data_IF_468228908157
#
_entry.id   IF_468228908157
#
_cell.length_a   1.000
_cell.length_b   1.000
_cell.length_c   1.000
_cell.angle_alpha   90.00
_cell.angle_beta   90.00
_cell.angle_gamma   90.00
#
_symmetry.space_group_name_H-M   'P 1'
#
loop_
_entity.id
_entity.type
_entity.pdbx_description
1 polymer ?
#
# COMPACT_ATOMS: atom_id res chain seq x y z
N UNK A 1 20.24 11.29 -34.34
CA UNK A 1 19.61 11.32 -33.24
C UNK A 1 18.88 9.94 -33.05
N UNK A 2 19.23 9.06 -32.14
CA UNK A 2 18.88 7.74 -31.64
C UNK A 2 18.37 8.22 -30.44
N UNK A 3 16.76 8.16 -29.96
CA UNK A 3 16.01 8.41 -29.31
C UNK A 3 16.73 7.56 -28.33
N UNK A 4 16.79 7.85 -26.67
CA UNK A 4 16.86 6.99 -25.81
C UNK A 4 15.80 6.67 -24.79
N UNK A 5 15.36 5.56 -24.19
CA UNK A 5 13.69 5.62 -23.66
C UNK A 5 14.52 6.40 -22.01
N UNK A 6 13.69 7.14 -21.76
CA UNK A 6 14.11 8.11 -21.17
C UNK A 6 13.65 7.69 -19.47
N UNK A 7 14.80 7.46 -18.58
CA UNK A 7 14.43 6.71 -17.46
C UNK A 7 14.11 7.64 -16.41
N UNK A 8 13.33 6.70 -15.45
CA UNK A 8 12.68 7.24 -14.44
C UNK A 8 13.79 7.99 -12.64
N UNK A 9 13.34 9.23 -13.09
CA UNK A 9 14.26 10.10 -12.26
C UNK A 9 14.59 9.83 -10.74
N UNK A 10 15.42 8.72 -10.47
CA UNK A 10 16.10 8.79 -9.01
C UNK A 10 17.79 8.15 -9.04
N UNK A 11 18.06 9.97 -9.42
CA UNK A 11 19.74 9.45 -9.16
C UNK A 11 19.76 11.13 -8.54
N UNK A 12 20.27 10.75 -7.08
CA UNK A 12 20.72 12.53 -6.48
C UNK A 12 22.26 11.54 -6.47
N UNK A 13 23.05 11.64 -6.61
CA UNK A 13 24.59 11.45 -5.47
C UNK A 13 24.59 11.89 -4.42
N UNK A 14 24.58 10.91 -3.15
CA UNK A 14 25.31 11.01 -2.11
C UNK A 14 27.09 11.76 -2.04
N UNK A 15 27.23 12.60 -2.12
CA UNK A 15 28.82 12.91 -2.22
C UNK A 15 29.20 13.65 -0.73
N UNK A 16 29.36 12.93 0.24
CA UNK A 16 30.22 13.12 1.34
C UNK A 16 30.76 14.90 1.52
N UNK A 17 30.73 15.14 2.73
CA UNK A 17 31.93 15.85 3.30
C UNK A 17 31.98 15.40 5.25
N UNK A 18 32.59 14.49 5.33
CA UNK A 18 33.15 14.29 6.67
C UNK A 18 34.38 15.57 7.23
N UNK A 19 33.98 16.29 8.16
CA UNK A 19 35.52 16.79 8.32
C UNK A 19 35.23 17.10 9.88
N UNK A 20 36.15 16.19 10.46
CA UNK A 20 37.10 16.19 12.39
C UNK A 20 37.05 17.86 12.76
N UNK A 21 36.12 17.61 14.15
CA UNK A 21 36.82 18.76 15.16
C UNK A 21 36.65 17.47 16.25
N UNK A 22 37.91 17.20 16.72
CA UNK A 22 38.17 16.68 17.94
C UNK A 22 39.12 17.80 18.90
N UNK A 23 38.68 17.48 20.49
CA UNK A 23 39.39 17.72 21.77
C UNK A 23 39.60 19.53 21.55
N UNK A 24 38.44 19.74 22.05
CA UNK A 24 39.77 20.94 23.79
C UNK A 24 39.10 20.39 25.36
N UNK A 25 39.52 19.73 25.63
CA UNK A 25 39.84 18.74 27.28
C UNK A 25 39.64 20.42 28.10
N UNK A 26 38.61 19.78 29.08
CA UNK A 26 39.50 19.71 30.78
C UNK A 26 39.03 21.12 31.49
N UNK A 27 38.85 21.14 32.57
CA UNK A 27 38.40 22.15 33.45
C UNK A 27 37.35 23.14 33.75
N UNK A 28 36.36 22.88 34.57
CA UNK A 28 35.84 23.07 35.93
C UNK A 28 36.09 22.11 37.14
N UNK A 29 36.74 22.67 37.53
CA UNK A 29 36.74 21.89 39.03
C UNK A 29 35.56 22.38 39.84
N UNK A 30 34.87 21.79 40.49
CA UNK A 30 34.52 20.92 42.01
C UNK A 30 34.78 22.65 42.99
N UNK A 31 33.66 23.28 43.49
CA UNK A 31 33.85 24.23 44.36
C UNK A 31 31.89 24.23 44.46
N UNK A 32 31.17 23.80 45.53
CA UNK A 32 30.88 24.30 46.98
C UNK A 32 29.93 22.84 47.62
N UNK A 33 30.21 21.88 48.79
CA UNK A 33 30.33 22.66 49.82
C UNK A 33 29.03 22.06 50.65
N UNK A 34 29.09 21.32 51.72
CA UNK A 34 28.25 20.43 52.51
C UNK A 34 27.25 21.12 53.49
N UNK A 35 26.17 20.36 53.57
CA UNK A 35 25.71 20.90 55.28
C UNK A 35 24.41 22.27 55.26
N UNK A 36 22.91 21.52 55.69
CA UNK A 36 22.52 21.91 56.75
C UNK A 36 21.16 20.43 56.75
N UNK A 37 21.60 20.00 57.90
CA UNK A 37 20.17 19.01 57.91
C UNK A 37 19.14 19.60 59.30
N UNK A 38 17.83 19.00 59.12
CA UNK A 38 17.05 19.19 59.69
C UNK A 38 16.22 20.71 60.09
N UNK A 39 14.69 20.88 60.52
CA UNK A 39 13.58 19.83 60.25
C UNK A 39 12.75 21.31 60.51
N UNK A 40 11.23 20.99 60.57
CA UNK A 40 9.84 21.08 61.03
C UNK A 40 8.57 21.32 59.77
N UNK A 41 7.83 20.04 59.89
CA UNK A 41 6.56 20.14 59.45
C UNK A 41 5.21 20.85 60.07
N UNK A 42 4.40 21.36 58.73
CA UNK A 42 3.13 21.64 59.14
C UNK A 42 2.72 22.13 57.56
N UNK A 43 1.77 21.55 56.30
CA UNK A 43 0.75 20.90 57.56
C UNK A 43 -0.34 21.40 56.14
N UNK A 44 -0.50 21.38 55.04
CA UNK A 44 -1.80 21.43 53.83
C UNK A 44 -1.87 20.14 53.43
N UNK A 45 -2.74 19.18 53.86
CA UNK A 45 -3.72 18.33 53.14
C UNK A 45 -4.07 18.84 51.69
N UNK A 46 -3.30 18.57 50.55
CA UNK A 46 -4.48 18.37 49.76
C UNK A 46 -3.64 17.14 48.95
N UNK A 47 -4.93 16.16 48.74
CA UNK A 47 -5.28 15.03 47.94
C UNK A 47 -5.07 15.40 46.73
N UNK A 48 -4.13 15.60 45.81
CA UNK A 48 -4.27 16.14 44.54
C UNK A 48 -3.98 14.29 44.36
N UNK A 49 -5.35 13.37 44.28
CA UNK A 49 -5.97 12.30 43.59
C UNK A 49 -4.53 12.28 42.05
N UNK A 50 -3.81 11.73 42.31
CA UNK A 50 -3.08 10.81 41.06
C UNK A 50 -4.10 9.95 40.28
N UNK A 51 -5.28 10.51 39.56
CA UNK A 51 -5.92 9.62 38.62
C UNK A 51 -4.62 9.02 37.81
N UNK A 52 -4.17 7.60 38.52
CA UNK A 52 -3.21 7.00 37.55
C UNK A 52 -3.96 6.05 36.29
N UNK A 53 -4.32 7.13 35.69
CA UNK A 53 -4.68 6.76 33.99
C UNK A 53 -3.47 5.26 34.13
N UNK A 54 -3.68 4.25 34.84
CA UNK A 54 -3.17 2.98 34.22
C UNK A 54 -4.25 2.43 33.70
N UNK A 55 -4.76 2.46 32.56
CA UNK A 55 -5.37 1.92 31.33
C UNK A 55 -4.05 1.08 30.72
N UNK A 56 -3.69 -0.39 31.54
CA UNK A 56 -2.88 -0.97 31.01
C UNK A 56 -4.11 -1.69 29.97
N UNK A 57 -4.24 -1.42 28.88
CA UNK A 57 -5.13 -1.89 27.71
C UNK A 57 -3.41 -2.43 27.17
N UNK A 58 -3.57 -3.87 27.33
CA UNK A 58 -2.07 -4.73 26.88
C UNK A 58 -2.39 -4.45 25.60
N UNK A 59 -1.81 -3.52 24.84
CA UNK A 59 -1.60 -3.47 22.76
C UNK A 59 -1.08 -4.90 22.44
N UNK A 60 -1.77 -5.14 21.60
CA UNK A 60 -1.44 -6.52 20.63
C UNK A 60 0.02 -6.03 20.06
N UNK A 61 0.70 -7.05 20.85
CA UNK A 61 2.33 -6.71 20.25
C UNK A 61 2.87 -8.16 19.68
N UNK A 62 2.81 -8.69 18.17
CA UNK A 62 2.87 -9.69 17.60
C UNK A 62 4.68 -9.96 17.45
N UNK A 63 5.07 -10.91 17.63
CA UNK A 63 6.29 -11.58 17.70
C UNK A 63 7.10 -11.61 16.45
N UNK A 64 8.43 -10.95 16.22
CA UNK A 64 8.97 -11.22 14.96
C UNK A 64 8.94 -12.61 14.40
N UNK A 65 8.91 -12.95 13.49
CA UNK A 65 8.77 -13.80 12.23
C UNK A 65 7.43 -14.28 12.08
N UNK A 66 6.16 -13.95 12.48
CA UNK A 66 5.00 -14.46 12.68
C UNK A 66 4.68 -14.43 11.01
N UNK A 67 4.00 -15.17 10.38
CA UNK A 67 3.51 -15.73 9.54
C UNK A 67 2.04 -14.81 9.33
N UNK A 68 2.18 -13.96 7.74
CA UNK A 68 1.37 -13.06 7.61
C UNK A 68 0.76 -12.97 6.02
N UNK A 69 -0.43 -12.72 5.84
CA UNK A 69 -0.96 -12.39 4.52
C UNK A 69 -1.65 -11.06 4.17
N UNK A 70 -1.36 -10.20 2.84
CA UNK A 70 -1.80 -8.82 2.79
C UNK A 70 -2.76 -9.27 1.54
N UNK A 71 -4.02 -9.09 1.44
CA UNK A 71 -5.30 -8.48 0.24
C UNK A 71 -5.49 -7.52 0.67
N UNK A 72 -5.22 -6.44 -0.68
CA UNK A 72 -6.30 -5.29 -0.73
C UNK A 72 -7.18 -4.75 -1.77
N UNK A 73 -7.17 -5.53 -3.00
CA UNK A 73 -7.58 -4.83 -4.34
C UNK A 73 -9.18 -5.58 -4.44
N UNK A 74 -9.70 -6.95 -3.76
CA UNK A 74 -10.46 -7.61 -3.65
C UNK A 74 -10.83 -8.04 -1.88
N UNK A 75 -12.27 -7.86 -1.36
CA UNK A 75 -12.56 -8.40 -0.14
C UNK A 75 -12.55 -10.11 -0.39
N UNK A 76 -11.97 -10.56 1.04
CA UNK A 76 -12.00 -11.47 1.06
C UNK A 76 -12.59 -12.81 1.01
N UNK A 77 -12.13 -13.46 0.60
CA UNK A 77 -13.92 -14.42 0.03
C UNK A 77 -12.86 -15.94 0.54
N UNK A 78 -11.35 -15.99 0.19
CA UNK A 78 -10.82 -17.00 0.44
C UNK A 78 -10.06 -17.17 1.77
N UNK A 79 -10.40 -17.71 2.74
CA UNK A 79 -9.67 -17.35 4.38
C UNK A 79 -8.98 -19.24 4.36
N UNK A 80 -8.63 -19.33 3.54
CA UNK A 80 -7.85 -20.66 3.42
C UNK A 80 -6.35 -20.60 3.76
N UNK A 81 -5.97 -19.76 3.28
CA UNK A 81 -4.57 -19.54 3.41
C UNK A 81 -3.48 -19.85 4.46
N UNK A 82 -2.66 -20.26 4.89
CA UNK A 82 -2.40 -20.68 6.34
C UNK A 82 -1.35 -19.35 6.82
N UNK A 83 -1.61 -18.90 7.38
CA UNK A 83 -1.21 -17.04 7.82
C UNK A 83 -1.21 -17.07 9.16
N UNK A 84 -0.95 -16.65 10.41
CA UNK A 84 -1.44 -16.10 11.73
C UNK A 84 -2.06 -14.84 11.55
N UNK A 85 -1.48 -13.76 11.14
CA UNK A 85 -2.04 -12.42 10.53
C UNK A 85 -2.27 -12.31 9.20
N UNK A 86 -3.69 -11.64 9.32
CA UNK A 86 -4.31 -11.28 8.18
C UNK A 86 -4.28 -9.81 7.79
N UNK A 87 -3.62 -8.93 6.85
CA UNK A 87 -4.11 -7.63 6.33
C UNK A 87 -4.95 -6.97 5.55
N UNK A 88 -5.71 -6.54 5.74
CA UNK A 88 -6.82 -6.37 4.78
C UNK A 88 -7.65 -4.90 5.16
N UNK A 89 -8.24 -4.76 3.24
CA UNK A 89 -8.84 -3.32 2.93
C UNK A 89 -10.07 -2.89 4.28
N UNK A 90 -9.36 -2.05 4.72
CA UNK A 90 -10.74 -1.50 5.96
C UNK A 90 -11.44 -0.96 5.70
N UNK A 91 -12.26 -0.79 4.01
CA UNK A 91 -13.22 -0.53 3.39
C UNK A 91 -14.09 -1.31 2.90
N UNK A 92 -13.25 -2.31 1.73
CA UNK A 92 -13.80 -3.28 1.45
C UNK A 92 -14.51 -4.92 1.95
N UNK A 93 -13.75 -5.06 3.24
CA UNK A 93 -14.24 -6.19 4.21
C UNK A 93 -15.30 -5.78 5.24
N UNK A 94 -15.75 -6.89 5.49
CA UNK A 94 -17.16 -6.40 6.34
C UNK A 94 -16.67 -6.88 7.46
N UNK A 95 -17.65 -6.66 9.02
CA UNK A 95 -17.29 -7.31 10.27
C UNK A 95 -17.44 -8.52 10.20
N UNK A 96 -18.31 -9.29 9.41
CA UNK A 96 -18.60 -10.78 8.99
C UNK A 96 -17.60 -11.55 8.65
N UNK A 97 -16.30 -10.82 7.87
CA UNK A 97 -15.42 -11.39 7.05
C UNK A 97 -14.08 -11.16 7.84
N UNK A 98 -14.35 -10.41 9.09
CA UNK A 98 -13.28 -10.30 9.95
C UNK A 98 -13.89 -11.09 11.18
N UNK A 99 -14.63 -11.44 11.65
CA UNK A 99 -15.52 -11.97 12.39
C UNK A 99 -15.23 -14.05 11.85
N UNK A 100 -15.26 -13.87 11.06
CA UNK A 100 -14.74 -15.30 10.12
C UNK A 100 -13.59 -15.63 10.32
N UNK A 101 -11.92 -14.32 9.97
CA UNK A 101 -10.99 -14.86 10.28
C UNK A 101 -10.53 -15.05 11.57
N UNK A 102 -11.22 -14.75 12.48
CA UNK A 102 -11.02 -14.08 13.57
C UNK A 102 -11.29 -15.61 14.19
N UNK A 103 -12.36 -16.42 13.90
CA UNK A 103 -13.23 -17.60 14.61
C UNK A 103 -12.25 -19.14 14.75
N UNK A 104 -11.45 -18.27 13.07
CA UNK A 104 -10.08 -19.56 12.78
C UNK A 104 -8.85 -19.17 13.28
N UNK A 105 -8.92 -18.25 14.33
CA UNK A 105 -7.23 -17.51 14.75
C UNK A 105 -6.38 -17.06 14.42
N UNK A 106 -7.03 -16.31 13.23
CA UNK A 106 -6.20 -15.61 12.53
C UNK A 106 -6.52 -13.88 13.61
N UNK A 107 -5.44 -13.30 13.52
CA UNK A 107 -5.36 -11.84 13.88
C UNK A 107 -5.87 -10.69 12.54
N UNK A 108 -6.54 -9.63 13.09
CA UNK A 108 -6.56 -8.81 11.27
C UNK A 108 -6.26 -7.59 11.58
N UNK A 109 -5.52 -7.50 10.33
CA UNK A 109 -4.86 -6.08 10.27
C UNK A 109 -5.85 -5.24 8.98
N UNK A 110 -6.09 -3.88 9.63
CA UNK A 110 -7.00 -3.26 8.70
C UNK A 110 -6.52 -2.33 8.03
N UNK A 111 -6.24 -2.24 6.74
CA UNK A 111 -5.47 -1.08 5.91
C UNK A 111 -5.97 0.01 5.95
N UNK A 112 -5.79 1.46 5.76
CA UNK A 112 -6.25 2.14 4.91
C UNK A 112 -5.17 3.26 4.92
N UNK A 113 -5.32 4.46 3.44
CA UNK A 113 -4.64 5.61 3.59
C UNK A 113 -4.79 6.51 4.28
N UNK A 114 -3.77 6.81 5.06
CA UNK A 114 -4.14 7.66 5.97
C UNK A 114 -3.42 9.34 5.43
N UNK A 115 -2.23 8.61 4.99
CA UNK A 115 -1.62 10.35 3.80
C UNK A 115 -1.65 10.81 2.76
N UNK A 116 -2.77 9.70 2.21
CA UNK A 116 -3.38 10.11 0.57
C UNK A 116 -5.01 9.98 0.66
N UNK A 117 -5.61 11.37 -0.18
CA UNK A 117 -7.06 10.93 -0.60
C UNK A 117 -7.40 10.01 -1.75
N UNK A 118 -8.07 9.20 -1.92
CA UNK A 118 -8.53 7.85 -2.84
C UNK A 118 -10.14 8.27 -3.29
N UNK A 119 -10.06 8.96 -4.36
CA UNK A 119 -11.43 9.29 -4.67
C UNK A 119 -12.71 8.17 -5.22
N UNK A 120 -12.15 7.11 -4.93
CA UNK A 120 -13.05 5.48 -4.79
C UNK A 120 -13.77 5.44 -3.67
N UNK A 121 -13.34 6.42 -2.16
CA UNK A 121 -13.35 5.93 -1.11
C UNK A 121 -14.75 6.62 -0.69
N UNK A 122 -15.87 5.69 -0.13
CA UNK A 122 -16.96 6.66 0.25
C UNK A 122 -16.81 8.01 1.18
N UNK A 123 -16.07 7.85 1.86
CA UNK A 123 -15.88 9.51 2.52
C UNK A 123 -15.27 10.41 1.89
N UNK A 124 -15.09 10.30 0.33
CA UNK A 124 -14.42 11.95 -0.04
C UNK A 124 -14.93 12.51 0.10
N UNK A 125 -16.49 12.95 0.58
CA UNK A 125 -17.27 13.95 0.23
C UNK A 125 -16.87 14.86 1.84
N UNK A 126 -16.10 14.31 2.96
CA UNK A 126 -15.42 14.73 4.20
C UNK A 126 -14.11 16.09 3.91
N UNK A 127 -13.22 15.16 2.68
CA UNK A 127 -11.76 16.05 2.67
C UNK A 127 -12.65 17.61 1.99
N UNK A 128 -11.50 18.53 2.64
CA UNK A 128 -11.47 20.23 2.01
C UNK A 128 -10.85 19.45 1.02
N UNK A 129 -11.12 20.61 -0.09
CA UNK A 129 -9.92 20.64 -1.28
C UNK A 129 -8.46 21.09 -1.10
N UNK A 130 -8.79 22.28 -0.06
CA UNK A 130 -7.37 22.67 0.85
C UNK A 130 -6.24 21.19 1.01
N UNK A 131 -6.91 20.73 1.41
CA UNK A 131 -6.04 19.33 2.15
C UNK A 131 -5.45 18.93 1.09
N UNK A 132 -5.87 18.72 -0.45
CA UNK A 132 -5.47 18.26 -1.58
C UNK A 132 -4.16 18.90 -2.03
N UNK A 133 -2.84 17.68 -1.70
CA UNK A 133 -2.11 17.91 -2.55
C UNK A 133 -1.48 17.88 -3.79
N UNK A 134 -0.73 17.34 -4.55
CA UNK A 134 -0.06 16.70 -5.53
C UNK A 134 -0.75 15.45 -5.83
N UNK A 135 -1.12 14.78 -7.43
CA UNK A 135 -1.48 13.53 -7.82
C UNK A 135 0.02 12.32 -7.03
N UNK A 136 -0.44 11.21 -6.85
CA UNK A 136 0.66 10.24 -7.18
C UNK A 136 0.40 9.53 -8.18
N UNK A 137 1.58 9.79 -9.09
CA UNK A 137 1.77 9.53 -10.57
C UNK A 137 1.37 7.79 -11.17
N UNK A 138 1.46 7.21 -9.97
CA UNK A 138 1.65 5.89 -10.09
C UNK A 138 0.22 5.37 -9.85
N UNK A 139 -0.69 6.40 -9.26
CA UNK A 139 -2.01 6.05 -9.18
C UNK A 139 -3.22 7.01 -8.87
N UNK A 140 -3.64 6.70 -10.18
CA UNK A 140 -4.54 7.76 -10.65
C UNK A 140 -5.97 7.63 -9.91
N UNK A 141 -6.57 8.92 -9.22
CA UNK A 141 -7.07 9.72 -8.11
C UNK A 141 -6.86 9.17 -6.99
N UNK A 142 -5.63 9.19 -6.96
CA UNK A 142 -4.74 9.23 -5.79
C UNK A 142 -4.41 10.86 -5.35
N UNK A 143 -4.22 11.51 -4.25
CA UNK A 143 -3.60 12.72 -3.69
C UNK A 143 -3.06 12.69 -2.66
N UNK A 144 -2.21 13.51 -2.49
CA UNK A 144 -1.47 13.61 -0.92
C UNK A 144 -2.07 14.50 0.07
N UNK A 145 -2.18 14.25 0.90
CA UNK A 145 -3.10 14.69 1.90
C UNK A 145 -2.50 15.58 2.75
N UNK A 146 -2.96 17.26 3.14
CA UNK A 146 -2.35 17.92 4.02
C UNK A 146 -2.65 17.25 5.54
N UNK A 147 -1.78 16.40 6.35
CA UNK A 147 -1.54 15.80 7.63
C UNK A 147 -1.36 16.58 8.58
N UNK A 148 -1.14 17.83 8.50
CA UNK A 148 -1.64 18.69 9.87
C UNK A 148 -3.22 18.98 9.98
N UNK A 149 -3.73 18.65 9.02
CA UNK A 149 -5.32 19.58 8.98
C UNK A 149 -6.21 18.96 10.40
N UNK A 150 -6.71 19.28 10.97
CA UNK A 150 -7.46 19.10 11.79
C UNK A 150 -8.61 18.04 11.47
N UNK A 151 -9.14 18.52 10.06
CA UNK A 151 -10.36 18.08 9.13
C UNK A 151 -9.93 16.23 8.50
N UNK A 152 -8.32 16.78 8.45
CA UNK A 152 -7.74 15.13 7.71
C UNK A 152 -7.56 14.16 8.99
N UNK A 153 -7.34 14.53 10.15
CA UNK A 153 -6.98 14.30 11.82
C UNK A 153 -8.56 13.82 12.00
N UNK A 154 -9.80 14.48 11.86
CA UNK A 154 -11.08 13.97 11.93
C UNK A 154 -11.34 12.95 11.05
N UNK A 155 -10.97 12.66 9.85
CA UNK A 155 -11.35 11.82 8.86
C UNK A 155 -10.36 10.66 9.26
N UNK A 156 -10.11 10.25 9.64
CA UNK A 156 -8.72 9.43 10.07
C UNK A 156 -9.13 8.89 11.60
N UNK A 157 -9.70 9.99 12.47
CA UNK A 157 -10.43 9.33 13.43
C UNK A 157 -11.76 8.39 13.05
N UNK A 158 -12.50 8.68 12.43
CA UNK A 158 -13.61 8.11 11.70
C UNK A 158 -13.28 6.93 11.36
N UNK A 159 -12.09 6.61 10.46
CA UNK A 159 -11.78 5.53 9.90
C UNK A 159 -11.10 4.61 10.82
N UNK A 160 -10.45 4.97 11.84
CA UNK A 160 -10.03 4.30 13.52
C UNK A 160 -11.69 3.76 14.24
N UNK A 161 -12.27 4.71 14.04
CA UNK A 161 -13.42 4.11 14.56
C UNK A 161 -14.11 3.31 13.90
N UNK A 162 -14.69 3.23 12.42
CA UNK A 162 -14.83 1.94 11.41
C UNK A 162 -14.08 1.03 11.82
N UNK A 163 -12.65 0.77 11.90
CA UNK A 163 -12.16 -0.46 12.19
C UNK A 163 -12.00 -1.07 13.71
N UNK A 164 -12.18 -0.36 14.42
CA UNK A 164 -13.05 -0.97 16.29
C UNK A 164 -14.35 -1.28 15.76
N UNK A 165 -15.17 -1.27 15.15
CA UNK A 165 -16.27 -1.26 14.83
C UNK A 165 -16.60 -2.56 14.40
N UNK A 166 -15.56 -3.14 12.96
CA UNK A 166 -15.15 -4.31 12.35
C UNK A 166 -14.52 -5.02 13.05
N UNK A 167 -14.00 -4.44 13.88
CA UNK A 167 -13.20 -5.70 15.01
C UNK A 167 -11.66 -5.90 14.39
N UNK A 168 -11.16 -5.16 13.67
CA UNK A 168 -9.53 -5.23 13.62
C UNK A 168 -8.80 -5.17 14.95
N UNK A 169 -7.71 -6.30 15.19
CA UNK A 169 -6.67 -6.34 16.23
C UNK A 169 -5.77 -4.98 16.04
N UNK A 170 -5.93 -4.34 14.96
CA UNK A 170 -4.67 -3.51 14.42
C UNK A 170 -5.17 -2.64 12.99
N UNK A 171 -4.22 -1.85 12.85
CA UNK A 171 -4.05 -0.83 11.51
C UNK A 171 -3.07 -0.79 10.89
N UNK A 172 -2.88 -0.83 9.77
CA UNK A 172 -1.85 -0.61 8.67
C UNK A 172 -2.18 1.13 7.75
N UNK A 173 -1.89 2.28 8.35
CA UNK A 173 -1.90 3.52 7.75
C UNK A 173 -0.78 3.72 6.71
N UNK A 174 -1.45 4.04 5.23
CA UNK A 174 -0.33 4.04 4.63
C UNK A 174 -0.03 5.18 4.24
N UNK A 175 1.44 5.52 3.00
CA UNK A 175 1.41 6.70 3.09
C UNK A 175 2.06 7.91 4.03
N UNK A 176 2.22 7.64 4.54
CA UNK A 176 2.98 8.43 6.04
C UNK A 176 4.16 9.33 5.69
N UNK A 177 4.43 8.70 4.27
CA UNK A 177 5.91 9.16 4.05
C UNK A 177 6.23 10.06 2.91
N UNK A 178 4.81 11.09 3.07
CA UNK A 178 4.53 12.51 1.90
C UNK A 178 5.73 13.16 2.13
N UNK A 179 6.71 13.56 2.95
CA UNK A 179 7.80 14.32 2.98
C UNK A 179 8.99 13.86 2.20
N UNK A 180 9.16 12.22 1.76
CA UNK A 180 10.51 12.07 0.68
C UNK A 180 9.65 12.41 -0.88
N UNK A 181 8.31 12.66 -0.64
CA UNK A 181 7.88 12.61 -1.77
C UNK A 181 7.59 14.26 -2.73
N UNK A 182 7.00 14.08 -3.73
CA UNK A 182 6.81 15.46 -4.46
C UNK A 182 4.97 15.83 -4.07
N UNK A 183 4.67 15.97 -2.72
CA UNK A 183 3.73 16.31 -2.12
C UNK A 183 2.99 17.48 -2.11
N UNK A 184 3.52 18.38 -3.22
CA UNK A 184 2.98 19.69 -2.96
C UNK A 184 2.32 20.32 -1.74
N UNK A 185 2.80 20.08 -0.45
CA UNK A 185 2.12 20.77 0.48
C UNK A 185 3.40 21.27 1.65
N UNK A 186 4.25 20.86 1.08
CA UNK A 186 5.62 21.45 2.04
C UNK A 186 5.84 20.57 3.12
N UNK A 187 5.56 18.87 3.40
CA UNK A 187 5.34 18.30 4.53
C UNK A 187 6.80 17.60 4.92
N UNK A 188 6.88 17.58 5.74
CA UNK A 188 8.41 17.30 6.43
C UNK A 188 8.29 16.05 7.52
N UNK A 189 9.37 15.42 7.94
CA UNK A 189 9.63 14.14 8.56
C UNK A 189 8.87 14.37 10.11
N UNK A 190 9.14 15.69 10.16
CA UNK A 190 8.39 16.12 11.72
C UNK A 190 6.82 16.60 11.59
N UNK A 191 6.29 16.35 10.54
CA UNK A 191 4.94 15.84 10.53
C UNK A 191 4.29 15.04 10.28
N UNK A 192 5.08 14.46 9.84
CA UNK A 192 4.47 12.97 10.01
C UNK A 192 4.72 12.31 10.76
N UNK A 193 5.61 12.33 11.86
CA UNK A 193 6.00 11.68 13.31
C UNK A 193 5.03 12.60 13.92
N UNK A 194 4.52 13.47 13.99
CA UNK A 194 3.56 13.84 14.60
C UNK A 194 2.66 13.37 14.35
N UNK A 195 1.71 13.29 13.47
CA UNK A 195 0.55 12.32 12.68
C UNK A 195 0.61 10.69 13.03
N UNK A 196 1.71 10.20 13.17
CA UNK A 196 2.07 9.24 13.72
C UNK A 196 2.07 8.81 15.31
N UNK A 197 2.46 9.76 15.71
CA UNK A 197 1.93 9.75 17.52
C UNK A 197 0.64 10.26 17.07
N UNK A 198 -0.23 10.90 16.52
CA UNK A 198 -1.83 11.04 16.68
C UNK A 198 -2.52 9.58 16.47
N UNK A 199 -1.94 9.31 15.21
CA UNK A 199 -2.47 8.09 14.82
C UNK A 199 -2.50 6.92 16.11
N UNK A 200 -1.53 6.53 16.21
CA UNK A 200 -1.29 5.46 17.35
C UNK A 200 -1.71 5.41 18.75
N UNK A 201 -1.76 7.25 19.37
CA UNK A 201 -2.71 6.98 20.46
C UNK A 201 -4.05 6.92 20.19
N UNK A 202 -4.69 7.43 19.06
CA UNK A 202 -6.05 7.28 18.33
C UNK A 202 -6.23 5.45 18.30
N UNK A 203 -5.46 4.94 18.06
CA UNK A 203 -5.80 3.24 17.74
C UNK A 203 -5.60 3.08 18.78
N UNK A 204 -4.29 3.26 20.11
CA UNK A 204 -4.22 2.05 21.22
C UNK A 204 -5.25 3.01 21.98
N UNK A 205 -6.00 4.00 21.96
CA UNK A 205 -7.57 4.37 22.87
C UNK A 205 -8.46 3.47 22.44
N UNK A 206 -8.71 2.87 21.15
CA UNK A 206 -9.20 2.15 20.69
C UNK A 206 -9.39 0.71 21.19
N UNK A 207 -7.93 0.12 21.31
CA UNK A 207 -7.42 -0.93 21.98
C UNK A 207 -6.84 -1.91 20.49
N UNK A 208 -6.72 -0.96 19.88
CA UNK A 208 -6.33 -1.82 18.56
C UNK A 208 -4.76 -1.07 18.32
N UNK A 209 -3.65 -2.31 17.65
CA UNK A 209 -2.38 -2.09 17.23
C UNK A 209 -2.20 -0.69 15.97
N UNK A 210 -0.69 -0.60 15.44
CA UNK A 210 -0.69 0.11 14.59
C UNK A 210 0.85 -0.37 14.10
N UNK A 211 1.57 -0.21 12.94
CA UNK A 211 2.22 -0.27 12.11
C UNK A 211 2.91 0.96 11.50
N UNK A 212 4.07 1.01 11.24
CA UNK A 212 4.82 1.88 10.28
C UNK A 212 4.81 1.61 9.09
N UNK A 213 3.97 1.99 7.77
CA UNK A 213 4.37 1.96 6.70
C UNK A 213 5.34 2.16 5.87
N UNK A 214 6.52 1.75 5.26
CA UNK A 214 7.82 2.09 4.79
C UNK A 214 8.77 3.33 5.85
N UNK A 215 8.89 4.82 5.65
CA UNK A 215 8.95 5.48 6.10
C UNK A 215 10.49 5.35 7.03
N UNK A 216 11.17 4.44 6.22
CA UNK A 216 12.60 4.33 7.20
C UNK A 216 13.51 5.17 7.32
N UNK A 217 13.35 6.35 7.61
CA UNK A 217 14.01 7.40 7.95
C UNK A 217 13.73 8.12 9.17
N UNK A 218 12.25 7.84 9.38
CA UNK A 218 11.73 8.27 10.75
C UNK A 218 11.80 7.14 11.61
N UNK A 219 12.03 5.92 11.70
CA UNK A 219 11.95 4.67 12.79
C UNK A 219 12.61 5.20 14.07
N UNK A 220 13.85 5.67 13.77
CA UNK A 220 14.08 6.20 15.41
C UNK A 220 13.00 7.34 16.30
N UNK A 221 12.27 8.05 15.80
CA UNK A 221 11.30 8.44 16.04
C UNK A 221 9.85 7.98 16.44
N UNK A 222 9.68 6.76 16.17
CA UNK A 222 8.40 5.83 16.26
C UNK A 222 8.21 4.43 16.54
N UNK A 223 9.51 4.08 16.42
CA UNK A 223 9.68 2.55 17.12
C UNK A 223 9.18 2.15 18.03
N UNK A 224 9.20 3.04 19.12
CA UNK A 224 9.07 2.84 20.45
C UNK A 224 7.30 2.50 20.51
N UNK A 225 6.11 3.61 19.89
CA UNK A 225 4.86 3.57 19.83
C UNK A 225 4.01 2.66 18.83
N UNK A 226 5.31 2.30 17.74
CA UNK A 226 4.72 1.18 16.53
C UNK A 226 4.78 -0.34 17.10
N UNK A 227 3.34 -1.40 16.98
CA UNK A 227 4.01 -2.60 17.17
C UNK A 227 4.74 -3.50 15.99
N UNK A 228 4.37 -2.99 15.08
CA UNK A 228 5.56 -4.23 13.40
C UNK A 228 5.53 -2.41 12.87
N UNK A 229 6.85 -2.67 11.69
CA UNK A 229 6.73 -2.50 10.38
C UNK A 229 6.00 -3.32 9.35
N UNK A 230 5.83 -2.02 8.12
CA UNK A 230 4.92 -2.75 7.07
C UNK A 230 6.00 -2.18 5.79
N UNK A 231 6.69 -3.04 5.26
CA UNK A 231 7.76 -2.26 4.14
C UNK A 231 7.48 -3.28 2.96
N UNK A 232 7.39 -2.24 1.83
CA UNK A 232 7.88 -2.08 0.43
C UNK A 232 8.96 -2.50 -0.27
N UNK A 233 9.34 -3.76 -0.74
CA UNK A 233 10.90 -3.64 -1.46
C UNK A 233 12.47 -3.35 -0.45
N UNK A 234 11.90 -3.53 0.19
CA UNK A 234 13.34 -3.57 0.78
C UNK A 234 14.51 -4.09 0.18
N UNK A 235 14.70 -5.50 0.09
CA UNK A 235 15.36 -5.87 -0.92
C UNK A 235 15.40 -5.59 -2.12
N UNK A 236 14.52 -4.93 -3.58
CA UNK A 236 14.71 -4.86 -4.40
C UNK A 236 15.41 -3.15 -4.62
N UNK A 237 15.40 -2.54 -3.19
CA UNK A 237 16.39 -1.37 -2.97
C UNK A 237 17.85 -1.46 -2.03
N UNK A 238 18.02 -2.65 -1.27
CA UNK A 238 18.92 -2.37 -0.70
C UNK A 238 19.07 -2.03 0.62
N UNK A 239 17.64 -1.65 1.29
CA UNK A 239 17.13 -0.92 2.67
C UNK A 239 16.93 -1.87 3.63
N UNK A 240 16.78 -2.99 3.57
CA UNK A 240 15.82 -3.48 5.01
C UNK A 240 16.98 -3.86 6.03
N UNK A 241 18.13 -3.39 6.21
CA UNK A 241 18.91 -2.65 7.34
C UNK A 241 19.02 -1.40 8.25
N UNK A 242 17.77 -0.88 7.78
CA UNK A 242 17.18 0.23 8.27
C UNK A 242 15.94 -0.68 9.16
N UNK A 243 15.00 -1.51 8.16
CA UNK A 243 13.70 -1.93 9.10
C UNK A 243 14.10 -3.14 9.86
N UNK A 244 15.07 -3.52 9.64
CA UNK A 244 16.40 -4.45 10.69
C UNK A 244 16.04 -3.67 12.59
N UNK A 245 15.74 -2.47 12.74
CA UNK A 245 15.56 -1.79 13.82
C UNK A 245 14.58 -2.18 14.36
N UNK A 246 13.01 -2.99 13.91
CA UNK A 246 11.97 -3.83 14.31
C UNK A 246 12.25 -4.90 15.13
N UNK A 247 13.34 -5.92 13.84
CA UNK A 247 13.27 -7.48 14.72
C UNK A 247 14.52 -7.53 15.73
N UNK A 248 15.10 -6.66 15.64
CA UNK A 248 15.77 -5.86 16.74
C UNK A 248 15.43 -5.64 18.15
N UNK A 249 14.44 -5.46 18.45
CA UNK A 249 13.68 -5.24 19.29
C UNK A 249 12.45 -6.31 19.06
N UNK A 250 12.15 -7.10 19.21
CA UNK A 250 11.21 -7.90 18.80
C UNK A 250 10.15 -7.96 18.16
N UNK A 251 10.14 -6.70 17.44
CA UNK A 251 8.37 -6.65 16.60
C UNK A 251 8.73 -6.97 14.69
N UNK A 252 7.38 -7.05 14.53
CA UNK A 252 7.87 -7.85 13.22
C UNK A 252 8.29 -6.83 11.76
N UNK A 253 8.41 -7.10 11.00
CA UNK A 253 8.79 -6.34 10.07
C UNK A 253 7.86 -7.36 9.00
N UNK A 254 6.59 -6.86 8.29
CA UNK A 254 5.99 -7.66 7.55
C UNK A 254 6.41 -7.14 5.85
N UNK A 255 7.16 -7.75 5.37
CA UNK A 255 8.13 -7.46 4.14
C UNK A 255 7.08 -8.01 3.11
N UNK A 256 6.85 -6.76 2.28
CA UNK A 256 6.67 -7.25 1.00
C UNK A 256 7.80 -7.11 -0.17
N UNK A 257 7.79 -8.27 -1.23
CA UNK A 257 8.66 -7.91 -2.53
C UNK A 257 7.49 -8.37 -3.44
N UNK A 258 8.11 -7.82 -4.83
CA UNK A 258 6.98 -7.86 -6.14
C UNK A 258 7.48 -8.45 -6.76
N UNK A 259 6.79 -9.54 -7.48
CA UNK A 259 6.94 -10.16 -8.77
C UNK A 259 6.92 -9.72 -9.85
N UNK A 260 6.66 -8.62 -9.77
CA UNK A 260 6.56 -7.55 -11.21
C UNK A 260 5.75 -7.90 -12.27
N UNK A 261 4.92 -9.56 -11.96
CA UNK A 261 4.09 -9.80 -13.24
C UNK A 261 2.86 -9.05 -12.24
N UNK A 262 1.83 -8.27 -13.81
CA UNK A 262 0.51 -8.50 -13.76
C UNK A 262 0.06 -9.67 -14.55
N UNK A 263 -0.40 -10.51 -13.57
CA UNK A 263 -0.81 -11.55 -14.59
C UNK A 263 -2.34 -10.92 -14.84
N UNK A 264 -2.52 -10.47 -16.08
CA UNK A 264 -3.44 -10.19 -16.92
C UNK A 264 -4.36 -11.47 -16.48
N UNK A 265 -5.53 -11.47 -15.36
CA UNK A 265 -6.60 -12.53 -15.71
C UNK A 265 -7.25 -12.48 -17.04
N UNK A 266 -6.87 -13.45 -17.81
CA UNK A 266 -7.63 -13.52 -19.01
C UNK A 266 -9.09 -13.86 -18.88
N UNK A 267 -10.45 -12.96 -19.00
CA UNK A 267 -11.57 -13.11 -18.74
C UNK A 267 -12.32 -12.77 -19.55
N UNK A 268 -12.73 -13.45 -20.71
CA UNK A 268 -14.05 -13.53 -21.21
C UNK A 268 -13.93 -12.50 -22.53
N UNK A 269 -13.68 -12.53 -24.00
CA UNK A 269 -14.45 -12.47 -24.58
C UNK A 269 -14.61 -11.03 -25.55
N UNK A 270 -13.39 -11.12 -26.67
CA UNK A 270 -13.83 -9.50 -27.23
C UNK A 270 -12.92 -10.39 -29.11
N UNK A 271 -14.05 -10.79 -29.75
CA UNK A 271 -13.40 -10.71 -31.43
C UNK A 271 -12.90 -9.01 -31.60
N UNK A 272 -12.02 -8.98 -32.03
CA UNK A 272 -11.04 -7.68 -32.39
C UNK A 272 -9.54 -8.06 -33.54
N UNK A 273 -10.03 -8.71 -34.82
CA UNK A 273 -9.40 -8.02 -36.11
C UNK A 273 -8.14 -7.73 -35.70
N UNK A 274 -7.32 -8.13 -36.09
CA UNK A 274 -5.92 -8.30 -37.20
C UNK A 274 -5.26 -7.04 -37.51
N UNK A 275 -4.12 -6.76 -37.27
CA UNK A 275 -3.18 -5.54 -37.82
C UNK A 275 -1.98 -6.13 -37.81
N UNK A 276 -1.53 -6.33 -39.32
CA UNK A 276 -0.23 -6.78 -39.97
C UNK A 276 0.82 -5.60 -39.25
N UNK A 277 2.10 -6.42 -39.23
CA UNK A 277 3.11 -6.42 -38.67
C UNK A 277 3.69 -5.18 -40.70
N UNK A 278 4.13 -4.40 -40.01
CA UNK A 278 4.83 -3.24 -40.94
C UNK A 278 6.37 -3.28 -40.35
N UNK A 279 7.15 -4.25 -41.43
CA UNK A 279 8.17 -3.75 -41.35
C UNK A 279 9.29 -2.64 -41.73
N UNK A 280 10.07 -1.93 -40.77
CA UNK A 280 10.87 -0.37 -40.92
C UNK A 280 12.21 -0.71 -41.51
N UNK A 281 11.67 -0.59 -42.91
CA UNK A 281 13.14 -0.30 -43.91
C UNK A 281 12.74 1.12 -43.71
N UNK A 282 14.64 1.57 -43.96
CA UNK A 282 15.22 2.93 -44.27
C UNK A 282 14.90 3.36 -45.74
N UNK A 283 14.69 4.54 -45.65
CA UNK A 283 15.01 5.94 -46.84
C UNK A 283 14.96 7.36 -46.39
N UNK A 284 16.09 8.15 -46.43
CA UNK A 284 16.25 9.16 -46.11
C UNK A 284 15.04 10.59 -46.70
N UNK A 285 14.87 11.25 -46.97
CA UNK A 285 15.18 12.92 -47.25
C UNK A 285 14.24 13.76 -47.00
N UNK A 286 15.33 15.23 -46.35
CA UNK A 286 14.81 16.58 -46.57
C UNK A 286 13.70 17.47 -47.25
N UNK A 287 12.66 18.10 -46.32
CA UNK A 287 12.58 19.58 -47.26
C UNK A 287 11.98 20.30 -45.94
N UNK A 288 12.34 21.40 -45.74
CA UNK A 288 11.64 22.41 -45.07
C UNK A 288 10.43 23.69 -45.41
N UNK A 289 9.88 24.39 -44.50
CA UNK A 289 9.08 25.37 -44.90
C UNK A 289 7.32 25.18 -44.56
N UNK A 290 6.74 25.75 -44.18
CA UNK A 290 6.61 27.08 -43.10
C UNK A 290 5.42 27.78 -43.07
N UNK A 291 4.11 28.36 -41.95
CA UNK A 291 3.94 29.64 -42.34
C UNK A 291 2.56 29.43 -42.05
N UNK A 292 1.33 30.06 -40.67
CA UNK A 292 0.36 30.06 -40.22
C UNK A 292 -0.99 29.81 -40.33
N UNK A 293 -1.32 29.91 -38.78
CA UNK A 293 -2.29 30.80 -38.53
C UNK A 293 -3.61 30.92 -39.12
N UNK A 294 -4.80 30.48 -38.70
CA UNK A 294 -5.87 31.76 -38.97
C UNK A 294 -6.98 31.02 -36.77
N UNK A 295 -7.72 31.77 -37.06
CA UNK A 295 -8.23 32.21 -35.62
C UNK A 295 -9.32 31.86 -35.31
N UNK A 296 -10.40 32.08 -34.47
CA UNK A 296 -11.78 32.92 -34.20
C UNK A 296 -13.05 32.16 -34.78
N UNK A 297 -13.49 32.03 -33.20
CA UNK A 297 -14.83 32.23 -32.89
C UNK A 297 -16.21 31.77 -33.08
N UNK A 298 -16.97 30.66 -32.37
CA UNK A 298 -18.21 30.73 -32.00
C UNK A 298 -19.26 31.22 -32.84
N UNK A 299 -20.71 30.46 -33.12
CA UNK A 299 -21.91 31.25 -32.17
C UNK A 299 -22.50 29.94 -32.02
N UNK A 300 -23.89 30.35 -31.37
CA UNK A 300 -24.86 29.98 -30.76
C UNK A 300 -26.02 29.07 -31.76
N UNK A 301 -27.00 28.19 -31.65
CA UNK A 301 -28.23 28.34 -30.91
C UNK A 301 -29.29 27.08 -30.93
N UNK A 302 -30.28 26.68 -30.24
CA UNK A 302 -31.21 26.73 -30.60
C UNK A 302 -32.32 25.34 -31.18
N UNK A 303 -32.90 24.95 -30.33
CA UNK A 303 -34.45 24.03 -30.84
C UNK A 303 -34.54 22.43 -31.84
N UNK A 304 -35.40 21.79 -31.83
CA UNK A 304 -36.29 21.43 -31.07
C UNK A 304 -37.04 20.09 -31.25
N UNK A 305 -37.72 19.56 -30.16
CA UNK A 305 -38.66 18.52 -30.40
C UNK A 305 -38.99 17.84 -31.41
N UNK A 306 -39.13 16.29 -31.73
CA UNK A 306 -40.00 15.90 -32.28
C UNK A 306 -40.28 14.64 -32.17
N UNK A 307 -41.47 14.43 -31.51
CA UNK A 307 -42.04 12.56 -30.88
C UNK A 307 -42.48 11.77 -32.23
N UNK A 308 -42.49 10.63 -32.17
CA UNK A 308 -43.32 9.46 -32.93
C UNK A 308 -43.28 8.00 -32.05
N UNK A 309 -43.95 7.46 -31.42
CA UNK A 309 -44.63 6.65 -31.34
C UNK A 309 -45.04 5.95 -31.92
N UNK A 310 -45.28 4.43 -32.15
CA UNK A 310 -46.12 3.41 -33.17
C UNK A 310 -45.51 2.21 -32.81
N UNK A 311 -45.91 1.03 -31.99
CA UNK A 311 -46.95 -0.08 -32.18
C UNK A 311 -46.38 -1.28 -32.68
N UNK A 312 -46.07 -2.36 -32.02
CA UNK A 312 -46.75 -3.28 -32.36
C UNK A 312 -47.18 -4.63 -32.74
N UNK A 313 -46.99 -5.96 -32.95
CA UNK A 313 -47.98 -6.79 -32.04
C UNK A 313 -47.29 -8.34 -32.33
N UNK A 314 -47.50 -9.04 -31.68
CA UNK A 314 -48.00 -10.48 -31.52
C UNK A 314 -47.21 -11.36 -31.93
N UNK A 315 -46.86 -12.53 -31.35
CA UNK A 315 -47.42 -14.08 -30.77
C UNK A 315 -46.92 -14.95 -31.95
N UNK A 316 -47.08 -16.43 -31.55
CA UNK A 316 -47.46 -17.43 -30.24
C UNK A 316 -47.03 -18.19 -30.92
N UNK A 317 -46.82 -19.77 -30.04
CA UNK A 317 -46.90 -20.97 -30.20
C UNK A 317 -45.39 -21.80 -30.27
N UNK A 318 -44.78 -22.59 -29.61
CA UNK A 318 -45.30 -23.66 -28.68
C UNK A 318 -44.29 -24.72 -29.65
N UNK A 319 -43.88 -25.42 -28.85
CA UNK A 319 -43.51 -26.81 -28.96
C UNK A 319 -42.90 -27.43 -30.00
N UNK A 320 -41.88 -28.81 -29.81
CA UNK A 320 -42.06 -29.95 -28.74
C UNK A 320 -40.28 -31.07 -28.98
N UNK A 321 -40.08 -31.59 -28.29
CA UNK A 321 -39.75 -32.82 -28.06
C UNK A 321 -38.35 -33.03 -28.49
N UNK A 322 -37.57 -33.36 -27.20
CA UNK A 322 -36.85 -34.37 -26.83
C UNK A 322 -36.56 -35.59 -28.12
N UNK A 323 -34.98 -35.61 -27.96
CA UNK A 323 -34.53 -37.48 -28.35
C UNK A 323 -33.32 -37.40 -27.90
N UNK A 324 -33.03 -38.03 -27.00
CA UNK A 324 -31.76 -38.76 -26.18
C UNK A 324 -30.78 -40.04 -27.60
N UNK A 325 -29.99 -39.58 -27.72
CA UNK A 325 -28.97 -41.10 -28.03
C UNK A 325 -27.64 -40.69 -28.10
N UNK A 326 -27.01 -41.98 -27.29
CA UNK A 326 -25.93 -41.89 -26.46
C UNK A 326 -24.87 -43.22 -28.24
N UNK A 327 -23.81 -42.93 -28.02
CA UNK A 327 -22.23 -44.28 -28.19
C UNK A 327 -21.08 -43.38 -29.59
N UNK A 328 -20.44 -43.49 -28.74
CA UNK A 328 -18.89 -43.81 -29.18
C UNK A 328 -18.52 -43.70 -29.96
N UNK A 329 -17.01 -43.36 -30.25
CA UNK A 329 -16.17 -43.95 -31.28
C UNK A 329 -15.67 -43.69 -32.40
N UNK A 330 -14.31 -42.96 -33.28
CA UNK A 330 -13.59 -43.47 -33.06
C UNK A 330 -12.09 -42.30 -33.53
N UNK A 331 -10.84 -43.21 -33.00
CA UNK A 331 -9.59 -42.36 -33.23
C UNK A 331 -9.05 -42.07 -34.66
N UNK A 332 -8.53 -41.11 -34.70
CA UNK A 332 -7.79 -40.82 -35.65
C UNK A 332 -6.19 -39.99 -35.41
N UNK A 333 -5.38 -40.98 -35.51
CA UNK A 333 -3.87 -40.11 -34.72
C UNK A 333 -3.41 -39.59 -36.07
N UNK A 334 -3.31 -38.12 -35.21
CA UNK A 334 -2.57 -37.16 -36.05
C UNK A 334 -1.22 -37.06 -35.19
N UNK A 335 -0.26 -37.12 -36.45
CA UNK A 335 1.42 -36.70 -35.40
C UNK A 335 1.60 -35.38 -34.90
N UNK A 336 2.29 -35.20 -33.97
CA UNK A 336 2.83 -34.57 -33.00
C UNK A 336 3.60 -33.36 -33.89
N UNK A 337 2.56 -32.34 -34.44
CA UNK A 337 3.54 -30.94 -34.66
C UNK A 337 3.76 -30.45 -33.63
N UNK A 338 5.68 -30.22 -33.30
CA UNK A 338 6.46 -29.55 -32.15
C UNK A 338 6.02 -28.35 -32.19
N UNK A 339 5.19 -27.76 -30.95
CA UNK A 339 5.33 -26.04 -31.04
C UNK A 339 6.07 -25.66 -29.64
N UNK A 340 7.36 -25.51 -30.34
CA UNK A 340 8.59 -25.66 -29.33
C UNK A 340 8.34 -24.44 -28.36
N UNK A 341 7.73 -23.21 -28.40
CA UNK A 341 7.62 -22.18 -27.77
C UNK A 341 6.81 -22.07 -26.02
N UNK A 342 5.95 -22.80 -25.70
CA UNK A 342 5.36 -22.83 -24.70
C UNK A 342 6.35 -22.88 -23.44
N UNK A 343 7.18 -23.73 -23.63
CA UNK A 343 8.30 -24.31 -22.43
C UNK A 343 9.11 -22.99 -22.36
N UNK A 344 9.32 -22.53 -23.59
CA UNK A 344 11.00 -21.13 -22.50
C UNK A 344 9.89 -19.93 -22.18
N UNK A 345 8.49 -19.12 -22.42
CA UNK A 345 7.85 -18.70 -21.72
C UNK A 345 7.69 -19.05 -20.11
N UNK A 346 7.30 -20.32 -19.95
CA UNK A 346 6.79 -20.95 -18.94
C UNK A 346 8.33 -21.09 -17.78
N UNK A 347 9.43 -21.96 -18.92
CA UNK A 347 10.64 -21.66 -17.97
C UNK A 347 10.93 -20.52 -17.64
N UNK A 348 11.05 -19.50 -18.18
CA UNK A 348 11.77 -18.25 -18.24
C UNK A 348 10.78 -16.99 -16.86
N UNK A 349 9.19 -17.40 -16.68
CA UNK A 349 8.21 -17.12 -15.91
C UNK A 349 8.67 -18.36 -14.60
N UNK A 350 9.17 -18.88 -14.52
CA UNK A 350 9.59 -20.36 -13.37
C UNK A 350 11.18 -19.54 -12.68
N UNK A 351 11.88 -19.05 -14.07
CA UNK A 351 13.08 -18.69 -13.72
C UNK A 351 13.34 -17.42 -12.87
N UNK A 352 12.21 -16.51 -13.78
CA UNK A 352 12.16 -15.12 -12.33
C UNK A 352 11.48 -15.01 -11.74
N UNK A 353 10.46 -15.97 -11.07
CA UNK A 353 10.28 -16.39 -9.60
C UNK A 353 10.79 -16.70 -8.78
N UNK A 354 11.89 -17.77 -9.27
CA UNK A 354 13.23 -18.49 -8.55
C UNK A 354 14.24 -17.68 -8.51
N UNK A 355 14.27 -16.61 -9.19
CA UNK A 355 15.62 -15.47 -8.92
C UNK A 355 15.22 -15.02 -7.54
N UNK A 356 13.53 -14.33 -8.48
CA UNK A 356 13.18 -13.08 -7.10
C UNK A 356 13.04 -13.65 -6.13
N UNK A 357 12.39 -14.94 -5.91
CA UNK A 357 12.38 -15.46 -4.99
C UNK A 357 13.43 -15.91 -3.75
N UNK A 358 14.59 -15.95 -4.22
CA UNK A 358 16.06 -15.82 -3.78
C UNK A 358 16.29 -14.78 -3.44
N UNK A 359 16.63 -13.92 -4.20
CA UNK A 359 16.80 -12.27 -3.79
C UNK A 359 15.86 -12.40 -2.66
N UNK A 360 14.75 -12.09 -2.94
CA UNK A 360 14.01 -11.52 -1.50
C UNK A 360 13.44 -12.23 -0.15
N UNK A 361 14.07 -13.53 -0.15
CA UNK A 361 14.18 -14.86 0.71
C UNK A 361 16.20 -14.64 1.44
N UNK A 362 16.76 -14.37 0.86
CA UNK A 362 17.87 -14.26 1.16
C UNK A 362 18.53 -12.53 1.53
N UNK A 363 17.72 -11.71 1.11
CA UNK A 363 18.23 -10.25 1.37
C UNK A 363 19.06 -10.08 1.88
N UNK A 364 20.07 -8.92 2.24
CA UNK A 364 20.55 -9.00 3.27
C UNK A 364 20.39 -8.13 4.55
N UNK A 365 20.25 -8.68 5.56
CA UNK A 365 19.70 -7.86 7.13
C UNK A 365 18.04 -7.76 7.11
N UNK A 366 17.27 -9.01 5.87
CA UNK A 366 16.12 -9.65 6.37
C UNK A 366 15.67 -10.46 7.08
N UNK A 367 16.76 -10.35 7.99
CA UNK A 367 16.77 -11.57 9.35
C UNK A 367 15.53 -11.62 10.34
N UNK A 368 15.02 -12.69 10.27
CA UNK A 368 13.50 -12.05 10.94
C UNK A 368 12.46 -11.52 10.40
N UNK A 369 12.42 -11.00 9.04
CA UNK A 369 11.83 -10.81 8.65
C UNK A 369 10.47 -11.98 8.18
N UNK A 370 9.20 -11.27 8.37
CA UNK A 370 8.13 -12.40 7.58
C UNK A 370 7.41 -11.58 6.07
N UNK A 371 8.67 -12.11 5.18
CA UNK A 371 8.75 -11.88 3.82
C UNK A 371 7.91 -12.65 2.87
N UNK A 372 6.78 -11.89 2.65
CA UNK A 372 5.88 -12.27 1.27
C UNK A 372 6.34 -12.09 -0.07
N UNK A 373 6.12 -12.78 -1.31
CA UNK A 373 6.35 -12.10 -2.49
C UNK A 373 4.65 -12.13 -3.36
N UNK A 374 4.16 -11.25 -3.86
CA UNK A 374 3.14 -10.42 -4.03
C UNK A 374 2.94 -10.09 -5.26
N UNK A 375 1.67 -9.99 -6.28
CA UNK A 375 1.78 -9.42 -7.13
C UNK A 375 1.47 -8.10 -7.15
N UNK A 376 1.68 -7.07 -7.83
CA UNK A 376 1.61 -5.50 -7.13
C UNK A 376 0.15 -4.73 -7.20
N UNK A 377 -0.94 -5.62 -7.32
CA UNK A 377 -2.29 -5.06 -6.97
C UNK A 377 -2.60 -5.78 -5.98
N UNK A 378 -1.91 -6.43 -4.67
CA UNK A 378 -2.02 -7.21 -3.68
C UNK A 378 -3.35 -8.12 -3.48
N UNK A 379 -3.38 -8.99 -4.71
CA UNK A 379 -4.52 -10.32 -4.92
C UNK A 379 -4.30 -11.06 -3.86
N UNK A 380 -5.15 -11.88 -3.86
CA UNK A 380 -5.04 -12.91 -2.69
C UNK A 380 -3.78 -14.09 -2.93
N UNK A 381 -3.12 -14.04 -4.24
CA UNK A 381 -1.81 -14.35 -4.52
C UNK A 381 -0.81 -14.45 -3.57
N UNK A 382 0.06 -15.45 -2.91
CA UNK A 382 1.16 -15.30 -2.29
C UNK A 382 1.91 -15.95 -2.52
N UNK A 383 3.49 -16.08 -2.34
CA UNK A 383 4.47 -17.05 -2.31
C UNK A 383 5.25 -16.32 -0.44
N UNK A 384 5.72 -17.98 0.08
CA UNK A 384 6.34 -16.97 1.37
C UNK A 384 7.87 -17.15 0.87
N UNK A 385 8.65 -16.68 1.74
CA UNK A 385 9.84 -17.16 2.35
C UNK A 385 9.30 -17.80 3.67
#
# INVERSE_FOLDING_TARGET
>A
MPNSPQMSCWQVLATKKKLLISCVLGLFFLAIGTDLRAELRAGQNQKISKRNTTSNTNIWQPTAGVKWQIQLINAVSDTTVNADIWDIDLFDNTADTITTLKSKGHKVICYFSAGTYEDWRPDISKFDTADLGNNLDEWPGERWLNIKSDKVRAIMTSRLDMAKAKGCDGVDPDNIDAYGNSNGLGLTEGDSIDFLKFLARESHSRGMAIGLKNGGDIIGSVIEIMQWSVNEQCAEFKECGVYAAFTEVDKPVFHIEYSKEIIEVEGSGGSGTDIEDIDTGSVATSVDVDVTKIDSSADTGIDTNVDNEDKDDEADEEDDKEDEYDATAAVTRRKPHRYGHGHQKLRARAVLSSTLKTSACNAANADKFSTVIKNMNLDAWVEYC
#
